data_IF_095621946481
#
_entry.id   IF_095621946481
#
_cell.length_a   1.000
_cell.length_b   1.000
_cell.length_c   1.000
_cell.angle_alpha   90.00
_cell.angle_beta   90.00
_cell.angle_gamma   90.00
#
_symmetry.space_group_name_H-M   'P 1'
#
loop_
_entity.id
_entity.type
_entity.pdbx_description
1 polymer ?
#
# COMPACT_ATOMS: atom_id res chain seq x y z
N UNK A 1 -8.27 6.21 12.96
CA UNK A 1 -7.81 7.02 11.65
C UNK A 1 -8.25 6.84 10.25
N UNK A 2 -8.62 7.84 9.87
CA UNK A 2 -9.37 7.29 7.89
C UNK A 2 -9.20 6.34 7.64
N UNK A 3 -9.66 5.36 7.53
CA UNK A 3 -9.13 3.96 6.18
C UNK A 3 -8.52 4.40 5.39
N UNK A 4 -8.40 5.20 4.38
CA UNK A 4 -7.76 5.65 3.52
C UNK A 4 -6.24 5.78 3.52
N UNK A 5 -6.47 6.66 4.92
CA UNK A 5 -4.72 7.51 5.43
C UNK A 5 -3.88 5.52 6.02
N UNK A 6 -5.35 4.57 6.62
CA UNK A 6 -5.15 3.20 6.59
C UNK A 6 -4.41 2.57 5.49
N UNK A 7 -4.99 2.41 4.58
CA UNK A 7 -4.59 2.00 3.62
C UNK A 7 -3.14 1.96 2.91
N UNK A 8 -3.38 3.67 2.71
CA UNK A 8 -1.94 4.34 2.53
C UNK A 8 -0.81 3.94 2.89
N UNK A 9 -0.63 4.04 4.58
CA UNK A 9 0.09 3.41 5.51
C UNK A 9 0.78 1.28 4.92
N UNK A 10 -0.33 0.96 5.18
CA UNK A 10 -0.25 -0.52 4.61
C UNK A 10 0.66 -0.64 3.20
N UNK A 11 0.18 0.09 2.37
CA UNK A 11 0.66 0.20 1.15
C UNK A 11 2.07 0.26 0.68
N UNK A 12 2.24 1.50 2.12
CA UNK A 12 3.37 2.04 2.02
C UNK A 12 5.06 1.55 1.78
N UNK A 13 5.62 1.47 1.12
CA UNK A 13 7.20 1.12 0.81
C UNK A 13 7.82 0.87 2.20
N UNK A 14 7.82 1.47 3.31
CA UNK A 14 8.19 1.05 4.68
C UNK A 14 8.01 -0.36 5.27
N UNK A 15 6.41 -0.63 4.89
CA UNK A 15 5.44 -1.50 5.46
C UNK A 15 6.17 -2.98 4.44
N UNK A 16 6.14 -2.52 3.23
CA UNK A 16 6.73 -3.70 2.44
C UNK A 16 8.29 -4.34 2.26
N UNK A 17 9.12 -3.00 2.77
CA UNK A 17 10.67 -3.09 3.18
C UNK A 17 10.79 -4.44 4.55
N UNK A 18 9.71 -4.07 5.55
CA UNK A 18 9.88 -4.84 6.74
C UNK A 18 9.01 -5.97 6.28
N UNK A 19 8.45 -6.47 5.68
CA UNK A 19 7.70 -7.68 5.49
C UNK A 19 8.15 -8.61 4.55
N UNK A 20 9.23 -8.02 3.55
CA UNK A 20 9.65 -8.54 2.57
C UNK A 20 11.44 -9.04 3.09
N UNK A 21 11.66 -8.64 4.06
CA UNK A 21 13.01 -9.73 5.14
C UNK A 21 12.13 -11.03 5.41
N UNK A 22 11.27 -11.05 5.24
CA UNK A 22 10.37 -12.40 5.37
C UNK A 22 10.75 -13.78 4.44
N UNK A 23 11.38 -14.71 4.89
CA UNK A 23 12.10 -15.92 4.19
C UNK A 23 10.89 -17.05 4.37
N UNK A 24 9.82 -16.90 5.17
CA UNK A 24 8.66 -18.01 5.34
C UNK A 24 7.44 -17.24 6.07
N UNK A 25 6.22 -18.23 6.09
CA UNK A 25 5.14 -17.56 6.50
C UNK A 25 4.87 -17.30 7.60
N UNK A 26 6.07 -18.33 8.28
CA UNK A 26 6.18 -18.13 9.62
C UNK A 26 6.69 -16.55 10.67
N UNK A 27 7.87 -16.22 9.60
CA UNK A 27 8.56 -14.76 9.88
C UNK A 27 8.05 -13.85 9.61
N UNK A 28 6.86 -14.24 8.38
CA UNK A 28 5.75 -12.79 7.91
C UNK A 28 4.99 -12.67 8.94
N UNK A 29 4.29 -13.49 9.58
CA UNK A 29 3.38 -13.63 10.36
C UNK A 29 3.74 -12.84 11.60
N UNK A 30 4.96 -13.11 12.21
CA UNK A 30 5.89 -12.55 13.10
C UNK A 30 6.01 -11.24 12.54
N UNK A 31 6.62 -10.30 12.04
CA UNK A 31 6.79 -9.43 11.33
C UNK A 31 5.17 -8.84 11.23
N UNK A 32 3.93 -9.49 10.76
CA UNK A 32 3.33 -8.67 10.70
C UNK A 32 2.51 -7.92 11.93
N UNK A 33 2.93 -9.08 13.12
CA UNK A 33 2.28 -9.17 14.39
C UNK A 33 3.15 -8.07 14.86
N UNK A 34 4.64 -7.76 14.53
CA UNK A 34 5.28 -6.95 15.44
C UNK A 34 5.12 -5.15 14.67
N UNK A 35 4.68 -5.61 13.26
CA UNK A 35 4.63 -4.03 12.67
C UNK A 35 4.25 -3.10 13.46
N UNK A 36 4.31 -1.72 13.23
CA UNK A 36 3.55 -0.77 14.28
C UNK A 36 2.75 -0.46 13.60
N UNK A 37 2.47 -0.34 12.61
CA UNK A 37 1.20 0.20 11.40
C UNK A 37 0.38 -0.72 11.18
N UNK A 38 0.49 -2.12 11.28
CA UNK A 38 -0.46 -3.04 10.96
C UNK A 38 -0.94 -3.45 12.56
N UNK A 39 -0.43 -3.94 13.85
CA UNK A 39 -1.05 -3.48 15.35
C UNK A 39 -1.78 -1.88 15.03
N UNK A 40 -1.63 -0.56 15.13
CA UNK A 40 -2.14 0.44 15.04
C UNK A 40 -3.43 0.30 14.06
N UNK A 41 -3.49 -0.10 12.72
CA UNK A 41 -4.73 -0.81 12.09
C UNK A 41 -5.43 -1.44 12.85
N UNK A 42 -5.06 -2.71 13.24
CA UNK A 42 -5.68 -3.46 14.40
C UNK A 42 -6.12 -2.93 15.22
N UNK A 43 -5.82 -2.04 16.00
CA UNK A 43 -6.15 -1.46 17.43
C UNK A 43 -7.51 -0.26 16.97
N UNK A 44 -7.51 -0.03 15.82
CA UNK A 44 -8.31 0.96 15.51
C UNK A 44 -9.30 0.71 14.52
N UNK A 45 -9.20 -0.69 14.20
CA UNK A 45 -10.18 -1.10 13.11
C UNK A 45 -11.39 -1.48 13.41
N UNK A 46 -12.43 -0.32 13.32
CA UNK A 46 -14.19 -0.34 13.56
C UNK A 46 -14.82 -1.61 12.99
N UNK A 47 -15.74 -1.84 13.30
CA UNK A 47 -16.46 -3.20 12.31
C UNK A 47 -16.88 -2.44 11.08
N UNK A 48 -17.15 -1.18 10.94
CA UNK A 48 -17.34 -0.78 9.69
C UNK A 48 -16.41 -0.61 8.41
N UNK A 49 -15.30 -0.32 9.55
CA UNK A 49 -14.33 -0.30 8.20
C UNK A 49 -13.90 -1.80 7.72
N UNK A 50 -14.53 -2.91 8.32
CA UNK A 50 -13.71 -4.52 7.55
C UNK A 50 -14.48 -4.42 6.46
N UNK A 51 -15.47 -4.11 6.05
CA UNK A 51 -15.78 -4.06 4.68
C UNK A 51 -15.05 -2.95 3.75
N UNK A 52 -14.57 -1.92 3.76
CA UNK A 52 -13.60 -1.51 3.25
C UNK A 52 -12.34 -1.96 3.05
N UNK A 53 -11.90 -2.71 4.20
CA UNK A 53 -10.79 -3.65 3.79
C UNK A 53 -10.78 -4.76 3.16
N UNK A 54 -11.82 -5.39 3.26
CA UNK A 54 -12.33 -6.40 2.06
C UNK A 54 -12.56 -5.88 0.77
N UNK A 55 -13.49 -4.87 0.37
CA UNK A 55 -13.11 -4.50 -0.49
C UNK A 55 -11.99 -3.82 -1.06
N UNK A 56 -10.91 -3.73 -0.35
CA UNK A 56 -9.82 -2.88 -0.60
C UNK A 56 -8.44 -4.46 -0.99
N UNK A 57 -8.94 -5.53 -0.35
CA UNK A 57 -8.08 -6.58 -0.92
C UNK A 57 -8.61 -7.65 -1.69
N UNK A 58 -9.75 -7.38 -2.19
CA UNK A 58 -10.78 -8.25 -3.33
C UNK A 58 -9.85 -7.29 -4.76
N UNK A 59 -9.93 -5.80 -4.55
CA UNK A 59 -9.43 -4.92 -5.68
C UNK A 59 -7.96 -5.35 -5.89
N UNK A 60 -7.47 -5.27 -4.74
CA UNK A 60 -5.94 -6.07 -5.08
C UNK A 60 -5.63 -7.23 -5.36
N UNK A 61 -5.88 -8.56 -5.39
CA UNK A 61 -6.20 -9.48 -5.63
C UNK A 61 -6.80 -9.75 -7.00
N UNK A 62 -7.69 -9.31 -6.99
CA UNK A 62 -8.28 -9.45 -8.78
C UNK A 62 -7.10 -8.47 -9.69
N UNK A 63 -6.64 -7.52 -9.63
CA UNK A 63 -5.67 -7.07 -10.43
C UNK A 63 -5.15 -7.99 -10.92
N UNK A 64 -4.16 -8.33 -11.98
CA UNK A 64 -3.58 -8.83 -12.84
C UNK A 64 -2.07 -8.56 -12.43
N UNK A 65 -1.74 -9.38 -12.35
CA UNK A 65 0.08 -9.46 -12.06
C UNK A 65 1.06 -9.14 -13.10
N UNK A 66 2.12 -8.70 -13.07
CA UNK A 66 3.04 -9.34 -13.92
C UNK A 66 3.44 -9.96 -14.31
N UNK A 67 3.99 -10.85 -16.02
CA UNK A 67 4.18 -12.03 -15.71
C UNK A 67 4.98 -12.36 -15.33
N UNK A 68 5.02 -13.85 -15.07
CA UNK A 68 6.47 -14.44 -14.05
C UNK A 68 7.09 -13.74 -13.09
N UNK A 69 6.90 -12.93 -12.51
CA UNK A 69 7.08 -12.07 -10.74
C UNK A 69 6.30 -11.98 -10.25
N UNK A 70 6.38 -12.21 -8.76
CA UNK A 70 5.51 -11.76 -7.58
C UNK A 70 4.66 -10.40 -7.80
N UNK A 71 3.98 -10.59 -7.91
CA UNK A 71 2.51 -9.06 -7.65
C UNK A 71 2.97 -8.13 -6.49
N UNK A 72 3.32 -6.85 -6.75
CA UNK A 72 3.90 -5.61 -6.15
C UNK A 72 2.75 -5.91 -4.89
N UNK A 73 1.69 -5.93 -4.68
CA UNK A 73 0.91 -5.79 -3.59
C UNK A 73 0.92 -7.56 -2.89
N UNK A 74 1.36 -8.16 -3.14
CA UNK A 74 1.43 -9.60 -2.34
C UNK A 74 1.78 -9.20 -1.04
N UNK A 75 2.92 -8.11 -0.43
CA UNK A 75 3.03 -8.56 0.71
C UNK A 75 1.48 -7.25 1.34
N UNK A 76 1.08 -6.24 0.95
CA UNK A 76 0.19 -5.81 1.14
C UNK A 76 -0.89 -6.34 1.43
N UNK A 77 -1.69 -7.51 0.50
CA UNK A 77 -2.73 -8.21 0.63
C UNK A 77 -2.10 -9.38 1.97
N UNK A 78 -0.67 -10.05 2.16
CA UNK A 78 -0.78 -10.49 3.46
C UNK A 78 -0.68 -9.49 4.56
N UNK A 79 -0.90 -8.20 4.71
CA UNK A 79 -1.45 -7.15 5.57
C UNK A 79 -2.72 -7.55 5.96
N UNK A 80 -3.61 -7.01 4.94
CA UNK A 80 -4.90 -7.26 4.73
C UNK A 80 -5.23 -8.59 5.17
N UNK A 81 -4.94 -9.96 4.59
CA UNK A 81 -5.47 -10.71 5.32
C UNK A 81 -5.67 -11.22 6.91
N UNK A 82 -4.17 -10.78 7.16
CA UNK A 82 -3.47 -10.57 8.95
C UNK A 82 -4.70 -10.04 9.75
N UNK A 83 -5.08 -8.85 9.23
CA UNK A 83 -6.13 -8.04 9.81
C UNK A 83 -7.80 -8.78 9.87
N UNK A 84 -8.03 -9.30 8.20
CA UNK A 84 -9.06 -9.58 8.64
C UNK A 84 -9.64 -10.88 8.76
N UNK A 85 -8.74 -11.73 9.39
CA UNK A 85 -8.54 -13.26 10.19
C UNK A 85 -9.06 -13.42 11.30
N UNK A 86 -8.72 -12.00 11.97
CA UNK A 86 -8.76 -11.90 13.65
C UNK A 86 -10.54 -11.88 13.60
N UNK A 87 -11.36 -11.49 11.98
CA UNK A 87 -12.48 -11.11 12.08
C UNK A 87 -13.67 -11.90 12.19
N UNK A 88 -14.87 -12.21 12.71
CA UNK A 88 -16.05 -13.01 12.94
C UNK A 88 -16.68 -12.91 11.51
N UNK A 89 -16.25 -11.81 10.66
CA UNK A 89 -16.73 -11.56 9.00
C UNK A 89 -17.07 -12.48 8.35
N UNK A 90 -18.08 -13.37 7.39
CA UNK A 90 -18.27 -14.52 6.84
C UNK A 90 -17.75 -13.89 5.57
N UNK A 91 -17.83 -13.06 5.11
CA UNK A 91 -17.05 -12.45 3.64
C UNK A 91 -15.45 -12.62 3.61
N UNK A 92 -14.63 -11.77 4.77
CA UNK A 92 -13.51 -11.97 5.03
C UNK A 92 -12.82 -13.52 4.77
N UNK A 93 -13.37 -14.33 6.09
CA UNK A 93 -13.53 -15.93 5.54
C UNK A 93 -13.70 -16.43 4.59
N UNK A 94 -14.41 -16.46 3.42
CA UNK A 94 -14.84 -16.71 2.30
C UNK A 94 -13.33 -15.88 1.41
N UNK A 95 -13.20 -14.95 1.71
CA UNK A 95 -11.88 -14.17 0.49
C UNK A 95 -11.02 -15.02 1.20
N UNK A 96 -10.19 -15.57 2.21
CA UNK A 96 -9.02 -16.05 2.74
C UNK A 96 -9.13 -17.58 2.37
N UNK A 97 -10.14 -18.07 1.84
CA UNK A 97 -10.45 -19.40 1.74
C UNK A 97 -10.42 -19.24 -0.17
N UNK A 98 -10.71 -18.54 -0.63
CA UNK A 98 -10.75 -18.48 -2.35
C UNK A 98 -9.17 -18.41 -2.37
N UNK A 99 -8.34 -17.32 -1.64
CA UNK A 99 -6.96 -16.73 -2.33
C UNK A 99 -6.28 -18.08 -1.72
N UNK A 100 -6.42 -18.96 -0.48
CA UNK A 100 -6.22 -20.60 -0.26
C UNK A 100 -5.64 -21.06 -1.38
N UNK A 101 -7.27 -21.31 -1.53
CA UNK A 101 -7.65 -22.65 -2.64
C UNK A 101 -6.73 -22.23 -3.88
N UNK A 102 -7.32 -20.90 -4.67
CA UNK A 102 -6.80 -20.65 -6.33
C UNK A 102 -5.03 -20.80 -6.29
N UNK A 103 -4.60 -20.12 -5.14
CA UNK A 103 -3.04 -20.44 -5.18
C UNK A 103 -2.37 -19.89 -6.16
N UNK A 104 -2.74 -18.77 -6.69
CA UNK A 104 -2.24 -17.88 -7.96
C UNK A 104 -0.66 -17.23 -7.40
N UNK A 105 0.10 -18.06 -8.65
CA UNK A 105 1.82 -17.76 -8.25
C UNK A 105 2.38 -16.45 -8.17
N UNK A 106 1.60 -15.48 -8.80
CA UNK A 106 2.16 -13.90 -8.23
C UNK A 106 1.82 -13.80 -7.20
N UNK A 107 0.75 -14.35 -6.59
CA UNK A 107 0.71 -14.16 -4.68
C UNK A 107 0.73 -15.18 -4.16
N UNK A 108 1.96 -15.41 -4.21
CA UNK A 108 2.54 -16.51 -3.14
C UNK A 108 2.77 -16.55 -1.96
N UNK A 109 3.02 -15.46 -0.86
CA UNK A 109 2.83 -15.04 0.32
C UNK A 109 1.30 -14.84 0.75
N UNK A 110 0.94 -14.37 -0.15
CA UNK A 110 -0.84 -14.10 0.55
C UNK A 110 -1.47 -15.23 0.54
N UNK A 111 -0.80 -16.35 -0.66
CA UNK A 111 -1.81 -17.62 -0.81
C UNK A 111 -0.89 -19.03 0.80
N UNK A 112 0.12 -18.30 0.97
CA UNK A 112 0.65 -19.20 2.45
C UNK A 112 -0.02 -18.23 3.34
N UNK A 113 -0.62 -17.11 3.77
CA UNK A 113 -1.09 -16.96 4.39
C UNK A 113 -2.44 -17.18 5.16
N UNK A 114 -3.08 -17.18 3.51
CA UNK A 114 -4.44 -17.77 3.42
C UNK A 114 -4.45 -19.09 3.72
N UNK A 115 -3.68 -20.14 3.23
CA UNK A 115 -3.42 -21.01 3.85
C UNK A 115 -3.67 -21.71 5.31
N UNK A 116 -2.20 -20.84 5.78
CA UNK A 116 -2.77 -20.68 7.40
C UNK A 116 -3.52 -20.53 8.09
N UNK A 117 -4.56 -19.58 8.25
CA UNK A 117 -5.88 -19.39 8.31
C UNK A 117 -6.59 -20.05 8.26
N UNK A 118 -6.96 -20.94 7.24
CA UNK A 118 -7.83 -21.84 7.04
C UNK A 118 -7.64 -23.37 7.42
N UNK A 119 -6.01 -23.49 8.15
CA UNK A 119 -5.99 -24.66 8.78
C UNK A 119 -5.91 -24.79 9.98
N UNK A 120 -6.24 -22.94 10.41
CA UNK A 120 -6.37 -22.86 11.87
C UNK A 120 -7.61 -22.92 12.37
N UNK A 121 -8.23 -23.07 11.02
CA UNK A 121 -9.93 -22.81 11.68
C UNK A 121 -10.37 -21.61 12.08
N UNK A 122 -12.06 -21.39 11.69
CA UNK A 122 -12.59 -19.80 12.17
C UNK A 122 -12.66 -19.84 13.67
N UNK A 123 -12.41 -20.48 14.30
CA UNK A 123 -12.10 -20.05 15.78
C UNK A 123 -10.60 -19.82 16.73
N UNK A 124 -9.92 -20.07 16.16
CA UNK A 124 -8.53 -19.70 16.59
C UNK A 124 -8.24 -17.96 16.94
N UNK A 125 -8.29 -17.41 17.86
CA UNK A 125 -7.56 -16.19 18.04
C UNK A 125 -5.84 -16.71 17.68
N UNK A 126 -5.64 -15.15 17.09
CA UNK A 126 -3.75 -15.25 16.67
C UNK A 126 -2.84 -15.82 17.96
N UNK A 127 -3.68 -15.73 18.88
CA UNK A 127 -2.71 -16.66 20.25
C UNK A 127 -2.05 -17.97 19.68
N UNK A 128 -2.16 -18.29 18.77
CA UNK A 128 -1.62 -19.86 18.24
C UNK A 128 -0.72 -19.87 17.30
N UNK A 129 -0.39 -18.36 16.93
CA UNK A 129 0.82 -18.25 16.19
C UNK A 129 2.50 -18.84 16.84
N UNK A 130 2.37 -19.10 18.12
CA UNK A 130 3.78 -20.04 18.97
C UNK A 130 4.03 -21.01 18.86
N UNK A 131 2.10 -22.20 18.60
CA UNK A 131 2.53 -23.26 19.23
C UNK A 131 2.65 -24.06 17.98
N UNK A 132 2.57 -23.78 16.55
CA UNK A 132 2.70 -25.19 15.62
C UNK A 132 3.38 -24.30 14.13
N UNK A 133 4.78 -25.32 13.98
CA UNK A 133 5.95 -24.47 13.17
C UNK A 133 5.35 -25.17 11.73
N UNK A 134 4.82 -24.82 10.94
CA UNK A 134 4.60 -24.96 9.69
C UNK A 134 5.02 -23.78 9.08
N UNK A 135 6.33 -24.41 8.47
CA UNK A 135 7.42 -23.59 7.74
C UNK A 135 6.90 -23.88 6.26
N UNK A 136 6.17 -22.75 5.51
CA UNK A 136 6.30 -22.54 4.21
C UNK A 136 7.85 -21.48 4.05
N UNK A 137 8.66 -21.88 3.38
CA UNK A 137 9.43 -21.41 2.23
C UNK A 137 8.84 -20.82 1.81
N UNK A 138 9.17 -18.84 1.42
CA UNK A 138 9.16 -18.42 -0.05
C UNK A 138 10.25 -19.02 -0.67
N UNK A 139 10.51 -19.46 -1.82
CA UNK A 139 11.45 -19.58 -2.74
C UNK A 139 11.79 -17.71 -3.10
N UNK A 140 13.18 -17.51 -2.67
CA UNK A 140 13.43 -15.66 -2.37
C UNK A 140 13.25 -15.29 -3.67
N UNK A 141 12.47 -14.44 -3.64
CA UNK A 141 12.55 -12.67 -4.31
C UNK A 141 12.41 -11.73 -3.73
N UNK A 142 12.54 -11.98 -2.61
CA UNK A 142 12.37 -10.50 -1.63
C UNK A 142 14.05 -9.64 -2.46
N UNK A 143 14.82 -9.99 -2.71
CA UNK A 143 15.57 -9.00 -3.71
C UNK A 143 14.99 -8.44 -4.73
N UNK A 144 14.24 -8.89 -5.77
CA UNK A 144 13.69 -8.32 -6.63
C UNK A 144 12.80 -7.08 -6.01
N UNK A 145 12.09 -7.04 -5.09
CA UNK A 145 11.08 -5.94 -4.68
C UNK A 145 11.75 -4.72 -4.58
N UNK A 146 13.30 -4.67 -3.99
CA UNK A 146 13.69 -3.60 -3.80
C UNK A 146 14.48 -2.92 -5.00
N UNK A 147 14.20 -3.71 -6.33
CA UNK A 147 14.94 -2.73 -7.65
C UNK A 147 13.83 -2.37 -8.00
N UNK A 148 12.72 -2.31 -7.79
CA UNK A 148 11.63 -1.95 -8.41
C UNK A 148 10.72 -0.30 -8.00
N UNK A 149 11.42 -0.19 -6.73
CA UNK A 149 11.29 1.60 -6.14
C UNK A 149 11.80 1.95 -7.30
N UNK A 150 11.26 3.25 -7.81
CA UNK A 150 12.15 4.19 -8.38
C UNK A 150 12.65 5.22 -7.32
N UNK A 151 14.44 4.92 -8.26
CA UNK A 151 15.09 5.50 -7.30
C UNK A 151 14.91 6.84 -7.61
N UNK A 152 14.26 7.64 -6.72
CA UNK A 152 14.40 9.30 -6.47
C UNK A 152 15.82 9.51 -6.91
N UNK A 153 16.18 10.19 -7.45
CA UNK A 153 17.47 10.66 -7.71
C UNK A 153 17.48 12.06 -6.82
N UNK A 154 18.16 12.05 -6.10
CA UNK A 154 18.84 13.36 -5.24
C UNK A 154 18.78 14.51 -5.82
N UNK A 155 18.38 15.16 -6.07
CA UNK A 155 18.13 16.84 -6.33
C UNK A 155 19.29 17.66 -6.28
N UNK A 156 20.30 17.82 -6.97
CA UNK A 156 21.51 18.59 -6.64
C UNK A 156 21.31 19.95 -6.08
N UNK A 157 22.20 19.51 -4.39
CA UNK A 157 21.89 20.60 -3.58
C UNK A 157 21.93 22.54 -4.07
N UNK A 158 21.47 23.08 -3.74
CA UNK A 158 21.23 24.47 -4.39
C UNK A 158 22.97 25.30 -3.99
N UNK A 159 23.75 25.33 -4.62
CA UNK A 159 25.10 26.13 -4.84
C UNK A 159 24.27 27.80 -4.10
N UNK A 160 24.45 28.44 -2.91
CA UNK A 160 24.35 29.29 -1.91
C UNK A 160 25.48 30.07 -2.27
N UNK A 161 25.98 31.00 -3.05
CA UNK A 161 26.89 32.02 -3.15
C UNK A 161 26.43 33.37 -4.05
N UNK A 162 26.77 34.52 -3.83
CA UNK A 162 27.04 35.55 -2.84
C UNK A 162 26.54 36.54 -3.57
N UNK A 163 25.75 38.01 -2.84
CA UNK A 163 25.82 39.18 -3.24
C UNK A 163 26.07 39.68 -4.49
N UNK A 164 25.38 40.80 -4.58
CA UNK A 164 25.10 41.71 -5.74
C UNK A 164 24.08 42.89 -4.78
N UNK A 165 24.22 44.25 -4.60
CA UNK A 165 23.02 44.99 -4.53
C UNK A 165 23.48 46.42 -5.21
N UNK A 166 22.77 46.38 -6.36
CA UNK A 166 23.29 47.67 -7.69
C UNK A 166 22.21 47.86 -8.53
N UNK A 167 21.58 49.09 -9.06
CA UNK A 167 21.07 49.41 -9.42
C UNK A 167 19.54 49.63 -10.12
N UNK A 168 18.94 50.24 -8.86
CA UNK A 168 17.59 51.29 -9.17
C UNK A 168 18.05 52.25 -10.86
N UNK A 169 17.44 52.30 -11.68
CA UNK A 169 16.50 53.63 -12.26
C UNK A 169 16.25 53.14 -13.69
N UNK A 170 14.73 53.68 -13.30
CA UNK A 170 14.35 54.65 -14.31
C UNK A 170 14.59 54.62 -16.61
N UNK A 171 13.82 54.16 -17.28
CA UNK A 171 13.06 55.39 -18.03
C UNK A 171 11.93 54.91 -18.62
N UNK A 172 10.63 55.93 -18.69
CA UNK A 172 9.71 55.68 -19.19
C UNK A 172 9.76 55.60 -20.92
N UNK A 173 8.39 55.50 -21.19
CA UNK A 173 7.82 56.16 -22.74
C UNK A 173 7.19 55.42 -23.05
N UNK A 174 5.95 55.77 -23.01
CA UNK A 174 4.64 56.12 -23.78
C UNK A 174 4.31 55.58 -25.29
N UNK A 175 3.73 54.50 -25.73
CA UNK A 175 2.82 54.60 -26.96
C UNK A 175 2.05 53.63 -26.86
N UNK A 176 0.28 54.36 -26.29
CA UNK A 176 -0.83 55.09 -27.11
C UNK A 176 -1.15 54.71 -28.50
N UNK A 177 -2.06 53.73 -28.77
CA UNK A 177 -3.27 53.46 -29.60
C UNK A 177 -4.62 52.91 -29.43
N UNK A 178 -5.27 54.16 -29.30
CA UNK A 178 -6.67 53.69 -29.04
C UNK A 178 -7.15 53.31 -30.13
N UNK A 179 -8.59 52.73 -29.93
CA UNK A 179 -9.54 52.78 -30.39
C UNK A 179 -9.97 51.42 -30.95
N UNK A 180 -11.10 50.66 -30.79
CA UNK A 180 -12.91 51.78 -30.85
C UNK A 180 -13.45 50.58 -30.14
N UNK A 181 -14.85 51.35 -29.03
CA UNK A 181 -15.90 50.18 -28.89
C UNK A 181 -17.02 50.50 -30.00
N UNK A 182 -17.65 49.33 -29.81
CA UNK A 182 -19.01 49.33 -29.90
C UNK A 182 -20.01 48.17 -29.71
N UNK A 183 -20.36 47.77 -28.40
CA UNK A 183 -21.58 48.01 -27.82
C UNK A 183 -23.00 47.51 -29.02
N UNK A 184 -23.17 45.99 -28.48
CA UNK A 184 -24.63 45.84 -27.63
C UNK A 184 -25.65 45.96 -28.42
N UNK A 185 -26.91 45.33 -28.35
CA UNK A 185 -28.45 44.57 -27.83
C UNK A 185 -28.72 43.58 -28.35
N UNK A 186 -29.17 42.31 -27.42
CA UNK A 186 -30.46 42.50 -27.03
C UNK A 186 -31.80 42.30 -27.60
N UNK A 187 -32.27 41.27 -26.89
CA UNK A 187 -33.90 40.38 -27.49
C UNK A 187 -33.86 39.92 -28.71
N UNK A 188 -34.62 38.96 -28.77
CA UNK A 188 -35.88 38.04 -28.06
C UNK A 188 -35.69 36.50 -28.51
#
# INVERSE_FOLDING_TARGET
>A
MKADQLFGSIESGSVHAELGLASTTRTLLLFLKENKIVQSARRQLDPEDITLLLERALSLYERPGPPGYAHPSDLALCAYLYLLADTAHVEAQKLIERIASEGRREFAAASAVARYFTRLGSSTTLAHVNKNPEVFVFAGRAAEWAATTPRVSPMPEGNVLSENPALLCVASTRQASAGRAATVQTHA
#
